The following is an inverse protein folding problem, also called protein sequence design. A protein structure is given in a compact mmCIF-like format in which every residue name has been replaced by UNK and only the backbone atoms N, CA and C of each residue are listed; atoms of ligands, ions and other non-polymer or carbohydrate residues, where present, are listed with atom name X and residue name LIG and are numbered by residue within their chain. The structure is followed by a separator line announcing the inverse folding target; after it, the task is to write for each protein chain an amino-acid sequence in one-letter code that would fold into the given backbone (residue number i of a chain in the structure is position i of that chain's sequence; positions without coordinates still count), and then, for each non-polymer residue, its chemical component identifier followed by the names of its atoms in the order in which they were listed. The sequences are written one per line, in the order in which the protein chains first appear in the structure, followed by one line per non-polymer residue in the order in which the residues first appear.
data_IF_748400543062
#
_entry.id   IF_748400543062
#
_cell.length_a   1.000
_cell.length_b   1.000
_cell.length_c   1.000
_cell.angle_alpha   90.00
_cell.angle_beta   90.00
_cell.angle_gamma   90.00
#
_symmetry.space_group_name_H-M   'P 1'
#
loop_
_entity.id
_entity.type
_entity.pdbx_description
1 polymer ?
#
# COMPACT_ATOMS: atom_id res chain seq x y z
N UNK A 1 85.29 -6.11 12.45
CA UNK A 1 83.68 -5.48 12.62
C UNK A 1 82.99 -5.13 11.56
N UNK A 2 83.85 -4.31 10.70
CA UNK A 2 83.09 -3.23 9.69
C UNK A 2 81.55 -4.12 8.50
N UNK A 3 82.70 -5.64 8.27
CA UNK A 3 81.95 -6.59 7.44
C UNK A 3 80.74 -6.96 8.59
N UNK A 4 79.99 -7.13 9.57
CA UNK A 4 79.13 -7.51 10.29
C UNK A 4 78.15 -6.57 10.38
N UNK A 5 78.57 -5.13 10.59
CA UNK A 5 77.73 -3.81 10.34
C UNK A 5 76.83 -3.43 8.94
N UNK A 6 77.44 -4.12 7.46
CA UNK A 6 77.15 -4.16 6.63
C UNK A 6 76.11 -4.81 6.60
N UNK A 7 76.02 -6.18 6.69
CA UNK A 7 75.35 -6.75 6.35
C UNK A 7 74.05 -7.22 7.38
N UNK A 8 74.28 -6.42 8.58
CA UNK A 8 73.04 -5.82 9.17
C UNK A 8 72.20 -5.15 8.90
N UNK A 9 73.25 -4.00 8.29
CA UNK A 9 72.51 -2.91 6.94
C UNK A 9 71.80 -3.05 6.30
N UNK A 10 72.07 -4.30 5.06
CA UNK A 10 71.59 -4.64 4.02
C UNK A 10 70.23 -5.10 4.28
N UNK A 11 70.37 -6.27 5.36
CA UNK A 11 68.64 -6.83 5.66
C UNK A 11 68.08 -5.77 6.26
N UNK A 12 68.13 -5.09 7.24
CA UNK A 12 67.82 -4.12 7.38
C UNK A 12 67.05 -3.47 6.34
N UNK A 13 67.49 -3.10 5.89
CA UNK A 13 66.83 -2.32 4.52
C UNK A 13 66.43 -3.10 3.54
N UNK A 14 66.30 -4.54 3.33
CA UNK A 14 65.80 -5.05 2.75
C UNK A 14 64.43 -4.95 3.21
N UNK A 15 64.27 -5.75 4.80
CA UNK A 15 62.86 -6.32 5.63
C UNK A 15 62.13 -4.56 5.60
N UNK A 16 63.00 -3.48 5.28
CA UNK A 16 61.94 -2.42 5.40
C UNK A 16 61.47 -2.17 3.78
N UNK A 17 62.44 -2.29 2.91
CA UNK A 17 61.48 -2.21 1.79
C UNK A 17 60.12 -3.50 1.35
N UNK A 18 60.41 -4.93 1.64
CA UNK A 18 59.22 -5.75 1.75
C UNK A 18 58.64 -5.12 2.50
N UNK A 19 58.32 -4.46 4.00
CA UNK A 19 57.23 -3.94 4.49
C UNK A 19 56.71 -2.94 3.87
N UNK A 20 57.39 -2.02 3.21
CA UNK A 20 56.54 -0.77 2.76
C UNK A 20 55.60 -1.22 1.39
N UNK A 21 56.89 -2.44 0.44
CA UNK A 21 55.78 -2.70 -0.64
C UNK A 21 54.59 -3.95 0.08
N UNK A 22 54.45 -4.21 1.06
CA UNK A 22 53.93 -5.10 1.74
C UNK A 22 52.48 -3.78 2.10
N UNK A 23 52.57 -2.78 2.60
CA UNK A 23 51.68 -1.67 2.86
C UNK A 23 50.79 -0.83 1.41
N UNK A 24 52.02 -0.55 0.89
CA UNK A 24 51.57 -0.42 -0.78
C UNK A 24 50.44 -1.05 -1.33
N UNK A 25 50.56 -2.50 -1.12
CA UNK A 25 49.78 -3.77 -1.85
C UNK A 25 48.46 -3.78 -0.71
N UNK A 26 48.36 -3.16 0.51
CA UNK A 26 47.84 -3.68 1.02
C UNK A 26 46.59 -2.46 0.75
N UNK A 27 47.40 -0.97 0.70
CA UNK A 27 46.66 -0.16 0.52
C UNK A 27 46.02 -0.01 -0.99
N UNK A 28 46.74 -0.86 -2.16
CA UNK A 28 45.73 -0.71 -3.18
C UNK A 28 44.50 -1.99 -2.60
N UNK A 29 44.79 -3.00 -1.92
CA UNK A 29 43.28 -3.60 -2.01
C UNK A 29 42.39 -2.99 -1.57
N UNK A 30 42.40 -2.10 -0.66
CA UNK A 30 41.90 -1.24 0.16
C UNK A 30 41.00 0.06 -0.68
N UNK A 31 41.48 -0.01 -1.76
CA UNK A 31 40.55 1.02 -3.31
C UNK A 31 39.63 0.14 -3.37
N UNK A 32 38.56 -0.57 -3.07
CA UNK A 32 37.30 -1.41 -3.02
C UNK A 32 36.79 0.28 -4.32
N UNK A 33 36.51 0.12 -5.22
CA UNK A 33 35.44 0.72 -5.93
C UNK A 33 34.60 0.76 -5.16
N UNK A 34 33.94 2.12 -4.23
CA UNK A 34 32.58 2.37 -4.00
C UNK A 34 32.43 2.85 -5.11
N UNK A 35 31.72 2.16 -6.24
CA UNK A 35 30.52 2.15 -6.89
C UNK A 35 29.35 2.95 -6.89
N UNK A 36 29.77 3.95 -6.94
CA UNK A 36 28.34 4.91 -6.38
C UNK A 36 27.79 3.97 -7.72
N UNK A 37 26.72 3.72 -6.93
CA UNK A 37 25.19 3.05 -7.39
C UNK A 37 24.65 4.59 -7.36
N UNK A 38 24.63 5.09 -8.60
CA UNK A 38 23.85 6.51 -9.10
C UNK A 38 22.38 5.48 -9.20
N UNK A 39 21.70 5.88 -7.71
CA UNK A 39 20.44 5.55 -7.46
C UNK A 39 19.87 6.98 -8.45
N UNK A 40 19.33 6.34 -9.48
CA UNK A 40 18.74 7.63 -10.74
C UNK A 40 17.48 7.66 -9.71
N UNK A 41 17.61 9.11 -9.44
CA UNK A 41 16.61 10.39 -8.51
C UNK A 41 15.68 10.14 -9.68
N UNK A 42 15.10 9.22 -10.50
CA UNK A 42 13.74 9.35 -11.36
C UNK A 42 12.81 8.88 -10.42
N UNK A 43 11.79 10.20 -10.29
CA UNK A 43 10.71 10.11 -9.46
C UNK A 43 10.00 9.20 -10.39
N UNK A 44 9.32 7.99 -9.51
CA UNK A 44 8.66 6.99 -9.97
C UNK A 44 7.09 7.59 -9.87
N UNK A 45 6.01 7.77 -10.61
CA UNK A 45 4.66 7.98 -10.62
C UNK A 45 4.26 6.80 -9.90
N UNK A 46 3.29 7.04 -8.75
CA UNK A 46 2.35 6.25 -7.91
C UNK A 46 0.93 6.75 -8.52
N UNK A 47 0.40 5.12 -8.69
CA UNK A 47 -0.94 6.03 -8.87
C UNK A 47 -2.03 5.12 -8.16
N UNK A 48 -2.78 5.39 -7.00
CA UNK A 48 -3.85 4.74 -6.62
C UNK A 48 -5.31 5.42 -6.94
N UNK A 49 -5.68 4.55 -7.87
CA UNK A 49 -7.21 4.59 -8.75
C UNK A 49 -7.96 3.51 -8.76
N UNK A 50 -9.16 4.06 -8.26
CA UNK A 50 -10.40 2.91 -8.37
C UNK A 50 -11.61 3.54 -8.89
N UNK A 51 -12.76 2.61 -9.28
CA UNK A 51 -14.04 3.10 -9.51
C UNK A 51 -14.77 1.69 -9.26
N UNK A 52 -15.67 2.34 -8.30
CA UNK A 52 -17.05 1.72 -8.03
C UNK A 52 -18.19 1.81 -8.61
N UNK A 53 -18.72 0.20 -8.75
CA UNK A 53 -20.33 0.37 -9.52
C UNK A 53 -21.26 1.32 -9.06
N UNK A 54 -21.57 2.96 -9.82
CA UNK A 54 -22.61 3.61 -9.43
C UNK A 54 -21.91 4.75 -8.67
N UNK A 55 -20.58 4.21 -8.86
CA UNK A 55 -20.00 6.30 -8.08
C UNK A 55 -19.10 6.17 -8.66
N UNK A 56 -18.31 7.47 -8.98
CA UNK A 56 -17.36 8.66 -9.86
C UNK A 56 -15.80 7.47 -9.75
N UNK A 57 -14.95 7.91 -10.12
CA UNK A 57 -13.71 7.24 -10.68
C UNK A 57 -12.94 8.20 -9.90
N UNK A 58 -12.15 7.64 -9.21
CA UNK A 58 -11.28 7.91 -8.33
C UNK A 58 -9.62 7.90 -8.13
N UNK A 59 -8.88 9.21 -8.54
CA UNK A 59 -7.49 8.93 -8.68
C UNK A 59 -6.72 9.69 -7.65
N UNK A 60 -5.87 9.37 -7.08
CA UNK A 60 -4.81 9.89 -6.68
C UNK A 60 -3.29 9.74 -6.92
N UNK A 61 -2.80 10.90 -7.13
CA UNK A 61 -1.25 10.75 -8.13
C UNK A 61 0.07 11.25 -6.45
N UNK A 62 0.84 10.44 -6.80
CA UNK A 62 1.30 11.11 -5.62
C UNK A 62 2.88 10.32 -6.82
N UNK A 63 4.62 10.64 -5.98
CA UNK A 63 5.53 10.06 -6.99
C UNK A 63 6.10 9.47 -5.72
N UNK A 64 7.19 8.66 -6.15
CA UNK A 64 7.99 7.99 -5.29
C UNK A 64 8.72 8.31 -4.09
N UNK A 65 9.12 8.54 -3.04
CA UNK A 65 10.15 8.93 -1.74
C UNK A 65 10.83 7.99 -1.39
N UNK A 66 12.18 8.13 -1.24
CA UNK A 66 12.90 7.54 -1.48
C UNK A 66 13.33 8.36 0.26
N UNK A 67 12.81 6.64 1.26
CA UNK A 67 13.41 7.00 2.84
C UNK A 67 15.17 7.36 2.59
N UNK A 68 15.35 8.63 3.03
CA UNK A 68 16.36 8.92 3.36
C UNK A 68 16.29 8.08 5.34
N UNK A 69 17.58 8.27 6.01
CA UNK A 69 17.30 7.81 7.66
C UNK A 69 16.69 8.78 8.77
N UNK A 70 16.05 10.02 8.28
CA UNK A 70 15.55 11.01 8.59
C UNK A 70 13.52 10.82 8.40
N UNK A 71 13.48 10.84 9.48
CA UNK A 71 11.44 10.63 9.53
C UNK A 71 10.85 11.12 8.32
N UNK A 72 10.19 10.49 7.98
CA UNK A 72 8.62 11.05 7.29
C UNK A 72 8.41 12.00 7.52
N UNK A 73 8.03 13.05 7.62
CA UNK A 73 7.34 13.78 8.37
C UNK A 73 6.05 14.21 7.50
N UNK A 74 4.77 14.02 7.72
CA UNK A 74 3.66 13.59 7.50
C UNK A 74 3.50 15.00 6.32
N UNK A 75 3.86 16.50 6.86
CA UNK A 75 3.81 17.35 6.60
C UNK A 75 4.36 17.55 5.04
N UNK A 76 5.41 16.65 5.11
CA UNK A 76 6.52 16.81 3.62
C UNK A 76 5.78 15.68 3.07
N UNK A 77 4.87 15.21 2.59
CA UNK A 77 4.36 14.49 1.73
C UNK A 77 3.24 15.04 0.80
N UNK A 78 3.08 16.19 1.61
CA UNK A 78 2.16 17.20 0.00
C UNK A 78 3.24 17.52 -1.46
N UNK A 79 4.79 17.41 -0.95
CA UNK A 79 5.53 17.82 -1.70
C UNK A 79 5.20 16.64 -2.99
N UNK A 80 5.30 15.56 -2.52
CA UNK A 80 5.61 14.58 -3.25
C UNK A 80 3.91 14.17 -4.24
N UNK A 81 2.86 14.69 -4.38
CA UNK A 81 1.11 14.86 -5.13
C UNK A 81 1.86 15.21 -6.09
N UNK A 82 1.36 14.69 -7.14
CA UNK A 82 1.57 15.57 -8.43
C UNK A 82 -0.41 15.78 -8.85
N UNK A 83 -0.30 17.20 -8.93
CA UNK A 83 -1.11 17.90 -9.05
C UNK A 83 -1.27 18.40 -10.63
N UNK A 84 -0.45 18.08 -11.40
CA UNK A 84 -0.85 19.21 -12.90
C UNK A 84 -0.64 18.09 -13.99
N UNK A 85 -0.99 16.91 -13.28
CA UNK A 85 -1.20 15.45 -14.44
C UNK A 85 -2.54 15.81 -15.26
N UNK A 86 -2.78 15.47 -16.31
CA UNK A 86 -3.96 15.23 -17.39
C UNK A 86 -4.24 14.09 -17.14
N UNK A 87 -5.12 13.90 -16.55
CA UNK A 87 -6.08 12.03 -16.26
C UNK A 87 -6.76 12.30 -16.94
N UNK A 88 -7.57 11.49 -17.84
CA UNK A 88 -8.40 10.72 -18.27
C UNK A 88 -9.09 9.00 -18.46
N UNK A 89 -9.85 9.11 -18.36
CA UNK A 89 -10.86 7.65 -18.20
C UNK A 89 -11.58 7.58 -19.26
N UNK A 90 -11.79 6.33 -19.88
CA UNK A 90 -12.58 5.89 -21.03
C UNK A 90 -13.53 4.95 -20.83
N UNK A 91 -14.50 4.58 -20.88
CA UNK A 91 -15.01 3.71 -20.91
C UNK A 91 -15.40 2.69 -22.53
N UNK A 92 -14.54 3.04 -23.33
CA UNK A 92 -14.43 2.66 -24.79
C UNK A 92 -15.44 3.44 -25.55
N UNK A 93 -16.46 3.89 -25.59
CA UNK A 93 -17.25 4.84 -26.21
C UNK A 93 -16.90 6.25 -26.21
N UNK A 94 -16.87 6.94 -25.09
CA UNK A 94 -16.13 7.95 -24.52
C UNK A 94 -15.58 8.12 -23.35
N UNK A 95 -14.63 9.45 -23.69
CA UNK A 95 -13.32 9.59 -22.80
C UNK A 95 -13.76 11.04 -22.23
N UNK A 96 -13.44 10.98 -21.05
CA UNK A 96 -14.06 11.94 -20.29
C UNK A 96 -12.47 12.73 -19.32
N UNK A 97 -12.02 13.52 -19.31
CA UNK A 97 -11.41 14.33 -18.27
C UNK A 97 -11.10 14.77 -17.14
N UNK A 98 -10.78 14.25 -16.26
CA UNK A 98 -11.09 14.18 -14.53
C UNK A 98 -10.20 15.33 -14.61
N UNK A 99 -11.09 15.69 -12.93
CA UNK A 99 -10.96 17.00 -12.65
C UNK A 99 -10.22 16.87 -11.25
N UNK A 100 -8.94 17.52 -11.01
CA UNK A 100 -8.09 17.42 -10.01
C UNK A 100 -8.69 18.46 -8.83
N UNK A 101 -8.95 18.00 -7.64
CA UNK A 101 -9.63 18.92 -6.55
C UNK A 101 -8.75 18.48 -5.23
N UNK A 102 -8.89 19.38 -4.23
CA UNK A 102 -8.75 19.43 -2.80
C UNK A 102 -9.63 18.36 -2.31
N UNK A 103 -9.40 17.61 -1.41
CA UNK A 103 -10.89 16.41 -0.57
C UNK A 103 -9.95 16.52 0.45
N UNK A 104 -10.27 16.69 1.63
CA UNK A 104 -10.27 16.13 3.24
C UNK A 104 -10.36 15.22 3.34
N UNK A 105 -11.44 13.75 3.11
CA UNK A 105 -11.65 12.99 3.36
C UNK A 105 -10.85 11.80 2.34
N UNK A 106 -9.73 12.23 1.68
CA UNK A 106 -8.63 11.53 1.12
C UNK A 106 -7.50 11.81 2.21
N UNK A 107 -6.22 10.97 1.72
CA UNK A 107 -4.56 11.47 2.21
C UNK A 107 -4.07 10.86 1.00
N UNK A 108 -3.23 11.61 0.37
CA UNK A 108 -3.20 12.85 0.40
C UNK A 108 -4.42 13.38 0.12
N UNK A 109 -4.65 14.62 0.55
CA UNK A 109 -5.92 15.70 0.21
C UNK A 109 -6.16 15.84 -1.13
N UNK A 110 -5.94 15.47 -2.63
CA UNK A 110 -6.02 15.80 -3.41
C UNK A 110 -6.19 14.63 -4.26
N UNK A 111 -7.63 14.58 -5.18
CA UNK A 111 -7.99 13.52 -5.55
C UNK A 111 -8.48 14.14 -7.16
N UNK A 112 -8.09 13.30 -8.56
CA UNK A 112 -8.77 13.59 -9.73
C UNK A 112 -10.01 12.48 -9.70
N UNK A 113 -11.07 13.29 -10.38
CA UNK A 113 -12.15 13.11 -10.32
C UNK A 113 -13.02 12.82 -11.56
N UNK A 114 -14.33 12.51 -11.95
CA UNK A 114 -14.87 12.97 -13.10
C UNK A 114 -16.42 13.43 -12.55
N UNK A 115 -17.21 14.10 -13.37
CA UNK A 115 -18.36 14.55 -13.10
C UNK A 115 -19.70 14.17 -13.64
N UNK A 116 -19.50 13.30 -14.69
CA UNK A 116 -20.71 12.86 -15.53
C UNK A 116 -20.34 11.09 -15.37
N UNK A 117 -18.97 10.42 -15.71
CA UNK A 117 -18.34 9.12 -15.23
C UNK A 117 -18.62 8.58 -14.31
N UNK A 118 -19.68 7.46 -14.39
CA UNK A 118 -20.02 6.26 -13.13
C UNK A 118 -19.75 5.33 -13.59
N UNK A 119 -18.72 4.39 -12.36
CA UNK A 119 -18.88 2.73 -12.79
C UNK A 119 -20.15 2.32 -13.01
N UNK A 120 -19.91 1.05 -14.24
CA UNK A 120 -21.19 0.48 -14.66
C UNK A 120 -20.64 -0.90 -14.59
N UNK A 121 -21.73 -1.96 -14.17
CA UNK A 121 -21.42 -3.49 -14.21
C UNK A 121 -21.01 -3.83 -14.93
N UNK A 122 -19.85 -4.77 -15.18
CA UNK A 122 -19.46 -5.70 -16.65
C UNK A 122 -18.95 -4.40 -17.74
N UNK A 123 -18.72 -3.31 -17.36
CA UNK A 123 -17.87 -2.11 -18.49
C UNK A 123 -16.10 -2.44 -18.40
N UNK A 124 -15.33 -2.32 -18.83
CA UNK A 124 -14.20 -2.10 -18.66
C UNK A 124 -13.82 -0.35 -19.25
N UNK A 125 -12.84 0.34 -18.21
CA UNK A 125 -12.67 1.31 -17.50
C UNK A 125 -11.42 1.82 -18.00
N UNK A 126 -10.55 2.40 -18.51
CA UNK A 126 -8.91 2.85 -19.33
C UNK A 126 -8.93 3.78 -18.60
N UNK A 127 -8.10 3.81 -17.73
CA UNK A 127 -7.13 5.00 -16.87
C UNK A 127 -5.69 4.86 -17.90
N UNK A 128 -5.71 6.53 -18.23
CA UNK A 128 -4.89 7.25 -18.78
C UNK A 128 -4.01 8.96 -17.65
N UNK A 129 -2.62 8.56 -17.66
CA UNK A 129 -2.45 9.64 -16.88
C UNK A 129 -1.02 10.25 -17.83
N UNK A 130 -0.86 11.62 -17.93
CA UNK A 130 0.25 12.06 -18.36
C UNK A 130 0.55 13.31 -17.51
N UNK A 131 1.91 13.52 -16.90
CA UNK A 131 2.20 14.38 -16.75
C UNK A 131 3.06 15.28 -17.07
N UNK A 132 3.19 16.64 -16.51
CA UNK A 132 3.95 17.41 -17.48
C UNK A 132 5.55 17.47 -17.78
N UNK A 133 6.03 16.66 -16.87
CA UNK A 133 7.56 15.63 -17.66
C UNK A 133 7.72 14.83 -17.88
N UNK A 134 6.24 14.54 -19.23
CA UNK A 134 6.36 13.85 -20.00
C UNK A 134 5.95 12.17 -19.45
N UNK A 135 5.75 11.93 -18.25
CA UNK A 135 5.76 10.25 -17.77
C UNK A 135 4.27 9.79 -18.26
N UNK A 136 3.99 8.79 -18.56
CA UNK A 136 2.36 8.19 -19.10
C UNK A 136 2.53 7.15 -18.75
N UNK A 137 1.31 7.14 -17.69
CA UNK A 137 1.08 5.65 -16.97
C UNK A 137 -0.52 5.61 -17.90
N UNK A 138 -0.78 4.46 -18.06
CA UNK A 138 -1.87 3.20 -18.55
C UNK A 138 -2.22 2.30 -18.01
N UNK A 139 -3.63 2.18 -17.38
CA UNK A 139 -4.35 0.97 -16.83
C UNK A 139 -5.68 0.83 -17.25
N UNK A 140 -6.23 -1.03 -17.33
CA UNK A 140 -7.31 -1.13 -17.53
C UNK A 140 -7.94 -1.79 -16.80
N UNK A 141 -9.19 -1.57 -16.47
CA UNK A 141 -9.64 -2.78 -15.09
C UNK A 141 -11.58 -2.88 -15.83
N UNK A 142 -12.01 -3.55 -15.18
CA UNK A 142 -13.22 -4.43 -15.23
C UNK A 142 -14.33 -4.25 -14.45
N UNK A 143 -15.32 -3.44 -13.97
CA UNK A 143 -15.82 -3.89 -12.96
C UNK A 143 -16.85 -5.34 -12.59
N UNK A 144 -16.66 -6.03 -11.84
CA UNK A 144 -17.15 -7.24 -12.01
C UNK A 144 -18.44 -6.77 -11.02
N UNK A 145 -19.35 -7.98 -11.28
CA UNK A 145 -21.06 -8.00 -10.69
C UNK A 145 -20.38 -7.99 -9.09
N UNK A 146 -20.72 -7.01 -8.01
CA UNK A 146 -21.29 -7.16 -6.70
C UNK A 146 -21.68 -8.30 -6.24
N UNK A 147 -21.33 -8.82 -5.15
CA UNK A 147 -21.65 -10.08 -4.26
C UNK A 147 -22.15 -9.19 -2.58
N UNK A 148 -23.10 -9.40 -2.52
CA UNK A 148 -23.94 -9.32 -1.52
C UNK A 148 -23.12 -9.69 0.48
N UNK A 149 -22.99 -9.47 1.57
CA UNK A 149 -22.52 -9.71 2.43
C UNK A 149 -24.19 -10.12 3.00
N UNK A 150 -24.35 -11.49 3.86
CA UNK A 150 -25.73 -11.79 4.02
C UNK A 150 -25.94 -11.16 5.58
N UNK A 151 -25.02 -11.42 6.39
CA UNK A 151 -25.23 -10.97 7.58
C UNK A 151 -23.75 -10.57 8.20
N UNK A 152 -23.94 -9.74 9.35
CA UNK A 152 -22.75 -9.17 10.79
C UNK A 152 -23.18 -9.80 11.91
N UNK A 153 -22.19 -10.43 12.41
CA UNK A 153 -22.26 -10.81 13.93
C UNK A 153 -20.64 -9.93 14.34
N UNK A 154 -21.08 -9.25 15.67
CA UNK A 154 -20.14 -8.76 16.70
C UNK A 154 -19.56 -9.71 17.54
N UNK A 155 -18.46 -9.84 17.78
CA UNK A 155 -18.33 -11.04 19.17
C UNK A 155 -17.44 -9.78 19.88
N UNK A 156 -17.33 -9.74 21.10
CA UNK A 156 -16.17 -9.40 22.56
C UNK A 156 -15.06 -10.14 21.68
N UNK A 157 -13.85 -9.58 21.60
CA UNK A 157 -12.65 -10.24 21.86
C UNK A 157 -11.83 -10.45 23.22
N UNK A 158 -10.73 -11.57 23.24
CA UNK A 158 -10.11 -11.43 24.30
C UNK A 158 -9.98 -10.40 25.26
N UNK A 159 -9.78 -9.31 24.62
CA UNK A 159 -9.28 -8.09 25.15
C UNK A 159 -10.53 -7.34 26.08
N UNK A 160 -10.93 -6.89 26.76
CA UNK A 160 -11.76 -5.86 27.64
C UNK A 160 -11.70 -4.63 26.23
N UNK A 161 -13.10 -4.21 25.90
CA UNK A 161 -13.47 -3.15 25.39
C UNK A 161 -13.05 -3.17 23.63
N UNK A 162 -12.90 -4.69 23.07
CA UNK A 162 -12.15 -4.83 22.19
C UNK A 162 -13.30 -5.88 21.32
N UNK A 163 -13.36 -5.70 20.35
CA UNK A 163 -14.80 -6.34 19.34
C UNK A 163 -13.86 -6.72 17.76
N UNK A 164 -14.71 -8.29 17.51
CA UNK A 164 -14.27 -8.62 15.98
C UNK A 164 -15.51 -8.43 15.69
N UNK A 165 -15.72 -8.22 14.17
CA UNK A 165 -16.47 -8.29 13.29
C UNK A 165 -16.87 -9.41 12.33
N UNK A 166 -17.63 -10.14 12.54
CA UNK A 166 -17.50 -11.29 11.50
C UNK A 166 -18.56 -11.37 10.23
N UNK A 167 -18.45 -11.35 8.82
CA UNK A 167 -19.37 -11.27 8.20
C UNK A 167 -19.49 -12.71 7.13
N UNK A 168 -20.66 -12.77 7.13
CA UNK A 168 -21.24 -14.10 6.15
C UNK A 168 -21.38 -13.89 4.93
N UNK A 169 -20.81 -14.54 4.00
CA UNK A 169 -21.31 -14.71 2.66
C UNK A 169 -21.56 -15.86 1.98
N UNK A 170 -22.05 -15.48 1.14
CA UNK A 170 -21.56 -16.98 0.07
C UNK A 170 -21.11 -17.01 -1.26
N UNK A 171 -19.87 -15.55 -1.25
CA UNK A 171 -19.30 -15.35 -2.14
C UNK A 171 -18.19 -16.70 -2.98
N UNK A 172 -18.61 -16.53 -3.49
CA UNK A 172 -17.49 -17.24 -4.53
C UNK A 172 -16.19 -17.01 -5.69
N UNK A 173 -16.44 -15.58 -5.40
CA UNK A 173 -15.71 -14.98 -6.31
C UNK A 173 -14.32 -14.16 -5.69
N UNK A 174 -13.47 -13.72 -6.41
CA UNK A 174 -12.01 -13.01 -5.67
C UNK A 174 -12.68 -12.08 -5.18
N UNK A 175 -12.55 -11.26 -4.25
CA UNK A 175 -13.00 -10.52 -3.30
C UNK A 175 -11.89 -9.82 -2.13
N UNK A 176 -12.29 -8.12 -1.94
CA UNK A 176 -11.59 -7.90 -0.68
C UNK A 176 -12.41 -6.70 0.10
N UNK A 177 -12.38 -6.94 1.39
CA UNK A 177 -12.66 -6.29 2.06
C UNK A 177 -11.89 -4.97 2.75
N UNK A 178 -12.68 -3.94 2.82
CA UNK A 178 -12.20 -2.61 3.35
C UNK A 178 -12.90 -2.31 4.37
N UNK A 179 -12.51 -1.39 5.28
CA UNK A 179 -13.27 -0.99 6.36
C UNK A 179 -12.96 0.78 6.81
N UNK A 180 -13.55 1.48 7.56
CA UNK A 180 -13.58 2.59 7.54
C UNK A 180 -14.37 2.98 9.03
N UNK A 181 -13.71 3.18 10.12
CA UNK A 181 -13.86 3.68 11.41
C UNK A 181 -14.35 5.27 10.92
N UNK A 182 -16.05 5.45 11.47
CA UNK A 182 -16.08 7.05 11.21
C UNK A 182 -15.90 7.36 12.58
N UNK A 183 -15.54 9.03 12.26
CA UNK A 183 -14.96 9.95 12.81
C UNK A 183 -12.84 9.90 13.29
N UNK A 184 -12.91 8.97 12.67
CA UNK A 184 -11.34 8.01 12.35
C UNK A 184 -10.68 8.04 11.67
N UNK A 185 -11.17 7.57 10.69
CA UNK A 185 -10.65 7.13 9.26
C UNK A 185 -10.84 8.35 8.91
N UNK A 186 -10.52 8.90 7.51
CA UNK A 186 -11.01 9.42 6.45
C UNK A 186 -11.76 8.91 5.31
N UNK A 187 -10.88 7.96 4.96
CA UNK A 187 -10.64 7.29 4.13
C UNK A 187 -11.13 5.59 4.34
N UNK A 188 -11.85 4.97 3.06
CA UNK A 188 -12.16 3.08 3.22
C UNK A 188 -10.29 2.67 3.12
N UNK A 189 -9.93 2.26 4.48
CA UNK A 189 -8.43 1.13 4.22
C UNK A 189 -8.82 0.05 3.81
N UNK A 190 -7.65 -0.97 3.40
CA UNK A 190 -7.52 -2.31 2.81
C UNK A 190 -7.61 -2.91 4.59
N UNK A 191 -8.92 -3.52 4.77
CA UNK A 191 -8.72 -4.25 5.89
C UNK A 191 -7.79 -5.57 5.56
N UNK A 192 -6.86 -5.68 6.66
CA UNK A 192 -6.21 -6.84 6.87
C UNK A 192 -6.85 -8.35 6.75
N UNK A 193 -5.92 -9.23 5.97
CA UNK A 193 -6.40 -10.49 5.76
C UNK A 193 -7.74 -10.63 4.66
N UNK A 194 -7.69 -8.80 4.35
CA UNK A 194 -9.39 -9.15 3.76
C UNK A 194 -9.49 -9.38 2.43
N UNK A 195 -8.13 -9.91 1.61
CA UNK A 195 -8.48 -10.17 0.29
C UNK A 195 -8.68 -12.16 0.37
N UNK A 196 -9.82 -12.28 -0.74
CA UNK A 196 -9.99 -13.71 -0.62
C UNK A 196 -10.93 -14.06 -2.07
N UNK A 197 -10.76 -15.29 -1.81
CA UNK A 197 -11.45 -16.32 -3.17
C UNK A 197 -12.57 -17.57 -2.49
N UNK A 198 -12.46 -17.99 -3.44
CA UNK A 198 -13.44 -19.31 -3.28
C UNK A 198 -13.51 -20.12 -2.07
N UNK A 199 -11.55 -21.02 -2.38
CA UNK A 199 -11.31 -21.83 -1.85
C UNK A 199 -11.02 -20.92 -0.52
N UNK A 200 -10.78 -19.75 0.43
CA UNK A 200 -10.54 -19.36 1.42
C UNK A 200 -11.66 -19.09 2.51
N UNK A 201 -13.09 -18.98 1.73
CA UNK A 201 -14.15 -18.77 2.65
C UNK A 201 -14.67 -20.15 3.33
N UNK A 202 -14.64 -20.70 4.10
CA UNK A 202 -15.14 -21.83 4.79
C UNK A 202 -16.40 -22.25 4.57
N UNK A 203 -16.64 -23.43 4.35
CA UNK A 203 -18.09 -23.33 4.45
C UNK A 203 -19.17 -23.35 5.04
N UNK A 204 -18.72 -22.85 6.40
CA UNK A 204 -19.94 -21.68 6.90
C UNK A 204 -19.86 -19.98 5.87
N UNK A 205 -19.03 -19.91 5.66
CA UNK A 205 -19.08 -18.65 4.73
C UNK A 205 -18.47 -17.60 5.50
N UNK A 206 -18.37 -17.80 7.07
CA UNK A 206 -17.58 -17.18 7.65
C UNK A 206 -16.67 -16.10 7.68
N UNK A 207 -16.45 -14.72 7.42
CA UNK A 207 -15.24 -14.06 7.34
C UNK A 207 -15.06 -13.06 8.30
N UNK A 208 -13.84 -12.84 8.90
CA UNK A 208 -13.39 -11.79 9.19
C UNK A 208 -13.32 -10.41 8.97
N UNK A 209 -13.82 -9.74 9.27
CA UNK A 209 -13.52 -7.71 9.01
C UNK A 209 -12.68 -7.27 10.02
N UNK A 210 -11.75 -7.26 9.92
CA UNK A 210 -10.52 -6.38 10.79
C UNK A 210 -10.33 -5.01 9.88
N UNK A 211 -10.03 -4.35 11.05
CA UNK A 211 -9.18 -2.63 10.87
C UNK A 211 -8.63 -2.29 10.06
N UNK A 212 -9.08 -1.63 8.87
CA UNK A 212 -8.57 -1.06 7.96
C UNK A 212 -6.52 -0.31 8.09
N UNK A 213 -5.69 -1.10 7.42
CA UNK A 213 -4.10 -0.43 7.87
C UNK A 213 -3.81 0.84 6.93
N UNK A 214 -3.08 2.00 7.85
CA UNK A 214 -2.96 2.95 7.17
C UNK A 214 -1.48 2.90 6.97
N UNK A 215 -0.75 2.56 6.35
CA UNK A 215 1.25 2.34 6.20
C UNK A 215 1.59 4.02 7.26
N UNK A 216 1.00 5.00 7.60
CA UNK A 216 1.28 5.84 8.63
C UNK A 216 1.36 5.84 9.91
N UNK A 217 0.53 4.66 10.23
CA UNK A 217 0.14 4.37 11.30
C UNK A 217 0.38 3.04 12.00
N UNK A 218 2.08 2.94 12.76
CA UNK A 218 2.85 2.26 13.31
C UNK A 218 2.22 1.07 14.01
N UNK A 219 0.95 1.17 15.03
CA UNK A 219 1.00 -0.05 15.53
C UNK A 219 -1.00 0.10 15.52
N UNK A 220 -1.84 -0.58 14.80
CA UNK A 220 -3.21 -0.32 14.82
C UNK A 220 -3.78 -1.96 15.34
N UNK A 221 -4.52 -2.30 16.22
CA UNK A 221 -4.89 -3.46 16.57
C UNK A 221 -5.89 -4.14 15.63
N UNK A 222 -5.77 -5.25 14.89
CA UNK A 222 -7.18 -5.89 13.68
C UNK A 222 -8.48 -5.81 14.78
N UNK A 223 -8.70 -5.28 15.48
CA UNK A 223 -10.15 -5.11 16.47
C UNK A 223 -10.74 -3.84 16.29
N UNK A 224 -11.76 -3.72 16.52
CA UNK A 224 -12.82 -2.00 16.93
C UNK A 224 -13.08 -2.02 17.72
N UNK A 225 -13.07 -0.81 18.30
CA UNK A 225 -13.58 -0.58 19.87
C UNK A 225 -14.47 -0.46 20.24
N UNK A 226 -15.06 -0.16 21.54
CA UNK A 226 -17.00 -0.04 21.75
C UNK A 226 -16.85 1.02 21.59
N UNK A 227 -18.53 1.01 20.95
CA UNK A 227 -19.28 2.78 20.57
C UNK A 227 -18.54 2.86 19.00
N UNK A 228 -17.77 2.57 18.03
CA UNK A 228 -17.41 3.04 17.39
C UNK A 228 -18.18 1.89 16.55
N UNK A 229 -18.77 3.36 14.98
CA UNK A 229 -19.49 2.87 13.93
C UNK A 229 -18.21 2.47 12.77
N UNK A 230 -18.35 1.52 12.16
CA UNK A 230 -17.99 0.74 11.28
C UNK A 230 -18.35 0.93 10.25
N UNK A 231 -17.74 1.51 8.90
CA UNK A 231 -18.55 1.59 7.62
C UNK A 231 -17.19 0.13 7.03
N UNK A 232 -17.96 -1.01 5.99
CA UNK A 232 -17.65 -2.03 5.65
C UNK A 232 -18.13 -1.76 3.83
N UNK A 233 -16.80 -1.86 3.61
CA UNK A 233 -16.89 -2.21 1.86
C UNK A 233 -16.72 -3.35 1.66
N UNK A 234 -17.26 -4.10 0.70
CA UNK A 234 -16.91 -5.72 0.63
C UNK A 234 -16.95 -5.26 -1.16
N UNK A 235 -16.22 -5.85 -1.77
CA UNK A 235 -15.50 -5.54 -3.53
C UNK A 235 -15.56 -6.78 -4.02
N UNK A 236 -15.36 -7.04 -4.90
CA UNK A 236 -15.56 -8.16 -5.84
C UNK A 236 -14.45 -7.66 -7.04
N UNK A 237 -13.85 -8.37 -7.54
CA UNK A 237 -12.09 -7.55 -8.29
C UNK A 237 -12.35 -8.48 -9.55
N UNK A 238 -11.40 -7.92 -10.53
CA UNK A 238 -11.19 -8.63 -11.58
C UNK A 238 -9.99 -8.82 -11.17
N UNK A 239 -9.55 -9.95 -12.07
CA UNK A 239 -8.12 -10.89 -12.18
C UNK A 239 -6.87 -9.89 -11.96
N UNK A 240 -7.02 -8.78 -12.33
CA UNK A 240 -5.47 -8.02 -12.46
C UNK A 240 -5.66 -7.28 -11.33
N UNK A 241 -6.78 -6.87 -10.65
CA UNK A 241 -6.90 -6.30 -9.40
C UNK A 241 -6.92 -7.05 -8.30
N UNK A 242 -6.81 -8.58 -8.09
CA UNK A 242 -7.21 -9.19 -7.24
C UNK A 242 -5.59 -9.66 -7.60
N UNK A 243 -4.78 -10.09 -7.88
CA UNK A 243 -3.19 -9.95 -8.63
C UNK A 243 -2.43 -8.96 -7.81
N UNK A 244 -3.06 -7.73 -8.17
CA UNK A 244 -2.24 -6.13 -7.37
C UNK A 244 -2.53 -6.52 -5.89
N UNK A 245 -3.85 -7.02 -5.31
CA UNK A 245 -3.84 -6.57 -4.03
C UNK A 245 -2.91 -7.91 -3.13
N UNK A 246 -3.00 -9.34 -3.81
CA UNK A 246 -2.54 -10.41 -3.25
C UNK A 246 -1.09 -10.27 -3.02
N UNK A 247 -0.25 -9.48 -4.17
CA UNK A 247 0.92 -8.85 -4.14
C UNK A 247 1.44 -7.90 -2.47
N UNK A 248 0.33 -7.22 -2.59
CA UNK A 248 0.42 -6.07 -1.50
C UNK A 248 0.08 -6.72 -0.05
N UNK A 249 -0.56 -7.76 -0.20
CA UNK A 249 -0.73 -8.53 0.96
C UNK A 249 0.37 -9.30 1.61
N UNK A 250 0.96 -9.93 0.31
CA UNK A 250 2.12 -10.86 0.42
C UNK A 250 3.10 -9.55 1.10
N UNK A 251 3.57 -8.50 0.20
CA UNK A 251 4.36 -7.73 0.90
C UNK A 251 4.03 -6.98 2.15
N UNK A 252 2.80 -6.55 2.61
CA UNK A 252 2.95 -6.40 4.43
C UNK A 252 3.33 -7.53 5.09
N UNK A 253 2.73 -8.70 4.69
CA UNK A 253 3.07 -9.67 5.75
C UNK A 253 4.41 -9.74 6.12
N UNK A 254 5.77 -9.86 4.72
CA UNK A 254 6.51 -10.29 4.79
C UNK A 254 7.66 -8.92 5.36
N UNK A 255 7.15 -7.77 5.27
CA UNK A 255 7.81 -6.69 5.74
C UNK A 255 8.03 -6.76 7.40
N UNK A 256 7.09 -7.55 7.94
CA UNK A 256 6.77 -7.55 9.80
C UNK A 256 7.34 -9.00 9.68
N UNK A 257 8.61 -9.71 8.70
CA UNK A 257 9.87 -10.95 9.50
C UNK A 257 11.06 -9.85 9.63
N UNK A 258 11.36 -9.61 10.43
CA UNK A 258 12.54 -9.59 11.00
C UNK A 258 13.81 -10.09 10.14
N UNK A 259 15.23 -9.35 9.24
CA UNK A 259 15.88 -10.20 8.32
C UNK A 259 15.67 -11.35 7.01
N UNK A 260 14.30 -10.96 6.81
CA UNK A 260 13.93 -10.84 5.25
C UNK A 260 14.30 -9.92 4.69
N UNK A 261 14.80 -10.33 2.98
CA UNK A 261 15.46 -9.09 2.70
C UNK A 261 13.96 -8.77 1.38
N UNK A 262 13.23 -7.84 1.87
CA UNK A 262 11.80 -7.81 0.94
C UNK A 262 12.54 -7.05 -0.37
N UNK A 263 12.48 -7.74 -1.30
CA UNK A 263 12.74 -7.93 -2.71
C UNK A 263 11.66 -8.22 -3.86
N UNK A 264 10.46 -8.37 -3.64
CA UNK A 264 9.58 -8.38 -4.00
C UNK A 264 8.74 -7.42 -4.33
N UNK A 265 8.92 -6.96 -6.25
CA UNK A 265 7.93 -5.88 -6.63
C UNK A 265 6.72 -5.95 -6.23
N UNK A 266 5.89 -5.03 -5.74
CA UNK A 266 4.65 -4.65 -6.27
C UNK A 266 3.95 -5.24 -7.18
N UNK A 267 2.90 -6.16 -7.25
CA UNK A 267 2.68 -6.25 -9.06
C UNK A 267 1.31 -4.75 -9.27
N UNK A 268 2.29 -3.89 -9.61
CA UNK A 268 1.38 -2.99 -10.16
C UNK A 268 0.64 -3.14 -11.92
N UNK A 269 -0.83 -3.28 -12.16
CA UNK A 269 -1.37 -3.20 -12.88
C UNK A 269 -1.33 -2.16 -13.89
N UNK A 270 -0.62 -1.16 -13.27
CA UNK A 270 -0.58 0.41 -14.51
C UNK A 270 0.75 0.10 -14.70
N UNK A 271 0.89 0.26 -16.39
CA UNK A 271 1.62 0.44 -17.59
C UNK A 271 2.55 1.60 -17.23
N UNK A 272 4.05 1.98 -16.93
CA UNK A 272 4.47 3.06 -17.28
C UNK A 272 4.34 4.18 -15.71
N UNK A 273 4.03 3.64 -14.42
CA UNK A 273 3.59 3.66 -13.35
C UNK A 273 4.00 2.60 -12.44
N UNK A 274 3.85 2.69 -10.81
CA UNK A 274 3.55 1.98 -9.65
C UNK A 274 2.26 1.93 -8.96
N UNK A 275 2.03 1.00 -8.87
CA UNK A 275 0.39 0.80 -8.07
C UNK A 275 -0.58 0.59 -8.89
N UNK A 276 -1.93 0.94 -8.60
CA UNK A 276 -2.91 0.24 -9.32
C UNK A 276 -4.49 1.24 -10.01
N UNK A 277 -5.17 0.55 -10.71
CA UNK A 277 -6.30 0.79 -10.94
C UNK A 277 -7.26 -0.09 -10.99
N UNK A 278 -8.71 -0.14 -10.23
CA UNK A 278 -9.33 -1.16 -9.77
C UNK A 278 -10.74 -0.80 -9.83
N UNK A 279 -11.52 -1.56 -10.91
CA UNK A 279 -12.99 -1.46 -10.49
C UNK A 279 -13.51 -2.47 -9.94
N UNK A 280 -14.47 -1.98 -8.87
CA UNK A 280 -14.96 -2.79 -7.75
C UNK A 280 -16.66 -2.80 -7.99
N UNK A 281 -16.76 -4.17 -7.88
CA UNK A 281 -17.94 -4.26 -7.59
C UNK A 281 -18.42 -4.36 -6.07
N UNK A 282 -18.89 -2.88 -5.77
CA UNK A 282 -18.79 -2.66 -4.43
C UNK A 282 -20.33 -3.02 -3.78
N UNK A 283 -20.48 -3.19 -2.40
CA UNK A 283 -21.56 -3.16 -1.84
C UNK A 283 -21.02 -2.49 -0.58
N UNK A 284 -21.95 -1.93 0.53
CA UNK A 284 -21.57 -0.71 1.48
C UNK A 284 -22.30 -1.44 2.81
N UNK A 285 -21.59 -1.36 3.81
CA UNK A 285 -22.59 -1.51 5.15
C UNK A 285 -22.31 -0.74 6.25
N UNK A 286 -23.14 -0.73 7.22
CA UNK A 286 -22.85 0.07 8.45
C UNK A 286 -22.85 -1.27 9.39
N UNK A 287 -21.77 -1.12 10.51
CA UNK A 287 -21.59 -1.86 11.37
C UNK A 287 -21.53 -1.29 12.64
N UNK A 288 -22.55 -1.00 13.86
CA UNK A 288 -22.50 -0.88 14.84
C UNK A 288 -21.74 -1.23 16.05
N UNK A 289 -20.39 -1.36 16.79
CA UNK A 289 -20.15 -1.49 17.54
C UNK A 289 -20.29 -1.64 18.97
N UNK A 290 -21.32 -2.72 19.91
CA UNK A 290 -21.73 -2.59 21.23
C UNK A 290 -21.31 -1.53 22.14
N UNK A 291 -22.38 -0.62 22.96
CA UNK A 291 -21.16 -0.39 23.92
C UNK A 291 -21.90 -0.91 25.45
N UNK A 292 -21.15 -1.08 26.22
CA UNK A 292 -21.43 -1.90 27.47
C UNK A 292 -21.99 -0.78 28.16
N UNK A 293 -23.33 -1.05 28.58
CA UNK A 293 -24.19 0.07 29.53
C UNK A 293 -23.35 -0.35 30.94
N UNK A 294 -22.89 1.19 31.36
CA UNK A 294 -22.62 1.14 32.43
C UNK A 294 -23.90 0.61 33.24
N UNK A 295 -23.68 -0.56 34.34
CA UNK A 295 -24.52 -0.94 34.83
C UNK A 295 -24.39 0.05 35.92
N UNK A 296 -25.94 1.33 35.82
CA UNK A 296 -26.68 1.60 37.05
C UNK A 296 -27.21 0.59 38.11
N UNK A 297 -26.32 0.30 39.23
CA UNK A 297 -26.23 0.00 40.21
C UNK A 297 -28.20 0.57 40.64
N UNK A 298 -28.98 0.07 40.32
CA UNK A 298 -30.67 0.57 41.14
C UNK A 298 -30.58 0.40 42.55
N UNK A 299 -29.96 1.32 43.41
CA UNK A 299 -29.98 0.71 44.83
C UNK A 299 -31.29 0.39 45.02
N UNK A 300 -31.58 -0.65 44.94
CA UNK A 300 -33.11 -0.47 46.09
C UNK A 300 -32.73 -0.45 47.28
#
# INVERSE_FOLDING_TARGET
MKERLRYFAEKWLLSVGCLQVFIMLNCCLLSSCYDHVETSTDKLLVVEGWIDAGDFPKVKLTNTVYLSKNELMLDSLSNYLERWAKVTISDGTRTETMVGRYDRNYFPPFVYTTYDMRGEIGKEYTLRVETPDGQVAEATTTIPKPVVIDSFHVEQAMVDSLYQIYAYTSCKQRCKLFSQVIGKDKEFLSAELGLMNAGMIGAEGKVSVCRGRSNLIKKRDPYFREGETVRVKFATLDSTSYEYWRSFEDLAALSRVPLVPVSTNLKSNVRGALGYWCGYGATFYWVQIPKKENGRKVND
#
